data_IF_257340525477
#
_entry.id   IF_257340525477
#
_cell.length_a   1.000
_cell.length_b   1.000
_cell.length_c   1.000
_cell.angle_alpha   90.00
_cell.angle_beta   90.00
_cell.angle_gamma   90.00
#
_symmetry.space_group_name_H-M   'P 1'
#
loop_
_entity.id
_entity.type
_entity.pdbx_description
1 polymer ?
#
# COMPACT_ATOMS: atom_id res chain seq x y z
N UNK A 1 -30.46 -8.82 7.32
CA UNK A 1 -29.55 -9.70 7.23
C UNK A 1 -28.07 -9.74 8.40
N UNK A 2 -27.84 -10.71 8.98
CA UNK A 2 -27.06 -10.29 10.25
C UNK A 2 -25.16 -10.40 9.88
N UNK A 3 -24.84 -9.84 10.28
CA UNK A 3 -23.67 -9.07 9.90
C UNK A 3 -22.58 -10.36 10.71
N UNK A 4 -22.32 -11.41 9.53
CA UNK A 4 -21.54 -12.93 10.05
C UNK A 4 -20.01 -12.18 9.48
N UNK A 5 -19.59 -12.22 10.72
CA UNK A 5 -17.70 -12.26 11.03
C UNK A 5 -17.01 -12.05 9.44
N UNK A 6 -16.57 -11.05 9.48
CA UNK A 6 -15.97 -9.92 8.18
C UNK A 6 -14.30 -10.62 8.29
N UNK A 7 -13.70 -11.90 8.61
CA UNK A 7 -12.81 -12.71 8.88
C UNK A 7 -13.02 -14.11 8.37
N UNK A 8 -12.09 -14.89 7.36
CA UNK A 8 -12.21 -16.20 7.36
C UNK A 8 -10.58 -16.67 7.93
N UNK A 9 -10.46 -17.59 8.24
CA UNK A 9 -9.40 -18.30 8.68
C UNK A 9 -8.88 -18.96 6.93
N UNK A 10 -7.16 -18.71 7.32
CA UNK A 10 -6.55 -19.15 5.19
C UNK A 10 -7.07 -20.68 5.48
N UNK A 11 -7.39 -21.33 6.77
CA UNK A 11 -7.94 -22.72 6.44
C UNK A 11 -9.26 -22.93 5.57
N UNK A 12 -9.74 -22.24 5.73
CA UNK A 12 -11.47 -22.26 5.57
C UNK A 12 -11.23 -22.01 4.25
N UNK A 13 -10.97 -20.66 3.81
CA UNK A 13 -10.49 -20.60 2.09
C UNK A 13 -9.87 -21.27 1.51
N UNK A 14 -8.63 -21.70 1.92
CA UNK A 14 -8.37 -22.99 1.29
C UNK A 14 -9.05 -24.06 0.90
N UNK A 15 -9.96 -24.64 2.25
CA UNK A 15 -10.73 -25.43 1.83
C UNK A 15 -12.00 -25.28 1.39
N UNK A 16 -12.47 -23.85 1.36
CA UNK A 16 -13.77 -23.65 -0.02
C UNK A 16 -13.35 -23.10 -1.20
N UNK A 17 -12.21 -22.80 -1.28
CA UNK A 17 -11.89 -22.12 -2.51
C UNK A 17 -11.13 -23.35 -3.39
N UNK A 18 -10.50 -24.22 -2.61
CA UNK A 18 -9.36 -25.04 -3.09
C UNK A 18 -8.27 -24.80 -3.63
N UNK A 19 -8.08 -23.53 -3.20
CA UNK A 19 -7.00 -22.67 -3.54
C UNK A 19 -5.81 -22.90 -2.66
N UNK A 20 -4.84 -23.53 -2.99
CA UNK A 20 -3.29 -23.44 -2.47
C UNK A 20 -3.16 -22.73 -1.23
N UNK A 21 -2.84 -22.60 -0.18
CA UNK A 21 -2.49 -21.54 1.12
C UNK A 21 -0.64 -21.10 0.55
N UNK A 22 0.00 -21.50 -0.56
CA UNK A 22 0.72 -20.90 -1.13
C UNK A 22 0.65 -19.78 -2.02
N UNK A 23 -0.74 -20.05 -2.60
CA UNK A 23 -1.09 -18.85 -3.11
C UNK A 23 -1.54 -17.77 -2.79
N UNK A 24 -2.72 -18.24 -1.92
CA UNK A 24 -3.05 -16.93 -0.58
C UNK A 24 -1.94 -15.96 -0.43
N UNK A 25 -0.34 -16.87 0.10
CA UNK A 25 0.53 -15.79 0.86
C UNK A 25 1.32 -14.98 -0.49
N UNK A 26 1.36 -15.72 -1.61
CA UNK A 26 1.68 -14.85 -2.59
C UNK A 26 1.15 -13.75 -3.37
N UNK A 27 -0.59 -13.96 -3.26
CA UNK A 27 -1.25 -12.77 -3.19
C UNK A 27 -1.32 -11.79 -2.06
N UNK A 28 -0.64 -11.99 -1.21
CA UNK A 28 -0.70 -11.06 0.01
C UNK A 28 1.04 -10.72 -0.41
N UNK A 29 2.01 -11.39 -0.46
CA UNK A 29 3.35 -10.88 -0.62
C UNK A 29 3.23 -9.97 -1.86
N UNK A 30 2.10 -10.15 -3.09
CA UNK A 30 1.80 -8.99 -3.94
C UNK A 30 0.68 -7.89 -3.40
N UNK A 31 0.43 -8.11 -2.12
CA UNK A 31 -0.44 -7.01 -1.27
C UNK A 31 -1.79 -6.96 -2.19
N UNK A 32 -1.94 -7.58 -2.91
CA UNK A 32 -3.73 -7.89 -3.87
C UNK A 32 -4.67 -8.51 -2.88
N UNK A 33 -4.57 -9.55 -1.72
CA UNK A 33 -4.91 -9.47 -0.30
C UNK A 33 -3.98 -9.09 0.79
N UNK A 34 -5.34 -8.92 1.53
CA UNK A 34 -4.44 -8.25 3.52
C UNK A 34 -4.79 -9.76 4.32
N UNK A 35 -3.91 -10.14 4.84
CA UNK A 35 -3.51 -11.14 5.65
C UNK A 35 -3.90 -10.12 6.89
N UNK A 36 -4.08 -11.11 7.86
CA UNK A 36 -4.58 -10.67 9.52
C UNK A 36 -4.44 -11.71 10.72
N UNK A 37 -3.93 -11.27 11.69
CA UNK A 37 -3.93 -12.41 12.74
C UNK A 37 -4.49 -12.15 13.82
N UNK A 38 -5.40 -12.89 14.23
CA UNK A 38 -6.19 -12.23 15.41
C UNK A 38 -5.37 -12.63 17.01
N UNK A 39 -5.18 -11.48 17.96
CA UNK A 39 -4.45 -11.18 18.94
C UNK A 39 -5.65 -11.30 19.97
N UNK A 40 -4.80 -12.26 21.07
CA UNK A 40 -5.88 -12.21 22.31
C UNK A 40 -4.93 -11.94 23.44
N UNK A 41 -4.87 -11.14 23.97
CA UNK A 41 -4.33 -10.49 24.95
C UNK A 41 -2.53 -10.00 24.31
N UNK A 42 -2.38 -10.08 23.20
CA UNK A 42 -0.57 -9.86 23.09
C UNK A 42 -0.30 -8.85 24.02
N UNK A 43 0.94 -8.89 24.93
CA UNK A 43 1.85 -7.92 25.22
C UNK A 43 2.25 -7.18 24.36
N UNK A 44 2.43 -5.75 24.38
CA UNK A 44 3.17 -5.20 22.80
C UNK A 44 3.54 -3.63 23.01
N UNK A 45 3.78 -2.72 22.46
CA UNK A 45 3.25 -1.23 22.40
C UNK A 45 2.88 -0.82 20.96
N UNK A 46 1.98 0.18 21.36
CA UNK A 46 1.38 0.93 19.86
C UNK A 46 2.32 1.77 19.21
N UNK A 47 2.39 2.22 18.06
CA UNK A 47 2.95 3.56 17.73
C UNK A 47 1.26 4.42 17.36
N UNK A 48 1.11 5.20 17.73
CA UNK A 48 0.06 6.26 16.95
C UNK A 48 0.56 7.08 16.34
N UNK A 49 -0.39 7.97 15.38
CA UNK A 49 0.11 9.31 14.29
C UNK A 49 -1.04 9.53 14.61
N UNK A 50 -1.48 10.96 15.23
CA UNK A 50 -2.66 11.44 15.47
C UNK A 50 -1.88 12.87 15.41
N UNK A 51 -3.48 13.47 14.32
CA UNK A 51 -3.08 15.11 14.01
C UNK A 51 -3.37 15.95 15.58
N UNK A 52 -2.13 15.94 16.05
CA UNK A 52 -2.20 17.02 17.17
C UNK A 52 -1.20 17.79 17.39
N UNK A 53 -1.28 18.68 17.24
CA UNK A 53 -0.11 19.51 17.20
C UNK A 53 -0.07 19.92 18.76
N UNK A 54 0.82 21.46 19.09
CA UNK A 54 1.97 21.14 20.42
C UNK A 54 0.53 21.38 21.80
N UNK A 55 -0.27 22.74 21.47
CA UNK A 55 -1.52 22.08 22.18
C UNK A 55 -2.52 21.41 22.69
N UNK A 56 -2.88 20.38 21.16
CA UNK A 56 -3.30 19.43 21.51
C UNK A 56 -2.52 17.85 22.15
N UNK A 57 -1.68 17.85 21.85
CA UNK A 57 -0.69 16.84 23.00
C UNK A 57 -0.80 15.94 24.27
N UNK A 58 -1.49 16.91 25.30
CA UNK A 58 -1.33 16.97 26.82
C UNK A 58 -3.45 16.75 26.48
N UNK A 59 -4.18 17.06 25.54
CA UNK A 59 -5.56 16.32 25.53
C UNK A 59 -5.71 14.46 24.69
N UNK A 60 -4.66 14.76 24.07
CA UNK A 60 -4.46 13.59 23.24
C UNK A 60 -4.07 12.15 24.25
N UNK A 61 -3.22 12.69 25.00
CA UNK A 61 -2.07 12.09 26.15
C UNK A 61 -3.38 11.58 27.50
N UNK A 62 -4.68 12.28 27.57
CA UNK A 62 -5.24 12.22 28.58
C UNK A 62 -6.82 11.55 27.91
N UNK A 63 -6.98 11.81 26.55
CA UNK A 63 -8.08 10.36 25.86
C UNK A 63 -7.70 8.97 25.81
N UNK A 64 -6.12 9.23 25.71
CA UNK A 64 -5.41 7.58 25.78
C UNK A 64 -5.33 7.11 27.33
N UNK A 65 -5.47 7.72 28.30
CA UNK A 65 -5.45 7.21 29.72
C UNK A 65 -6.74 7.42 29.85
N UNK A 66 -7.77 7.83 29.42
CA UNK A 66 -8.94 7.71 29.89
C UNK A 66 -9.92 6.65 29.22
N UNK A 67 -9.51 5.59 28.04
CA UNK A 67 -9.60 4.60 27.21
C UNK A 67 -10.45 5.66 26.22
N UNK A 68 -10.23 6.36 26.08
CA UNK A 68 -11.57 7.22 24.69
C UNK A 68 -10.58 7.03 23.69
N UNK A 69 -9.42 6.58 23.47
CA UNK A 69 -8.74 6.40 22.13
C UNK A 69 -9.28 5.28 21.24
N UNK A 70 -8.77 5.69 19.77
CA UNK A 70 -9.43 4.96 18.65
C UNK A 70 -9.76 3.62 18.57
N UNK A 71 -8.64 2.72 19.23
CA UNK A 71 -8.42 1.41 19.38
C UNK A 71 -9.17 1.30 20.90
N UNK A 72 -9.50 1.69 21.79
CA UNK A 72 -9.66 1.89 23.13
C UNK A 72 -11.42 1.23 22.97
N UNK A 73 -11.97 3.06 22.71
CA UNK A 73 -13.71 2.93 23.27
C UNK A 73 -14.38 2.49 22.09
N UNK A 74 -15.69 1.55 22.98
CA UNK A 74 -16.85 0.93 22.17
C UNK A 74 -17.45 1.63 21.07
N UNK A 75 -17.41 3.14 21.08
CA UNK A 75 -17.85 3.79 19.77
C UNK A 75 -17.41 4.37 18.85
N UNK A 76 -16.10 3.87 18.82
CA UNK A 76 -14.97 4.05 17.62
C UNK A 76 -14.91 2.66 16.70
N UNK A 77 -15.09 3.18 15.71
CA UNK A 77 -15.11 1.98 14.64
C UNK A 77 -14.26 1.22 14.74
N UNK A 78 -13.05 0.54 15.06
CA UNK A 78 -12.17 -0.16 14.50
C UNK A 78 -12.31 -1.17 16.23
N UNK A 79 -13.41 -0.86 17.62
CA UNK A 79 -13.53 -1.48 18.33
C UNK A 79 -14.32 -2.72 18.54
N UNK A 80 -15.18 -3.08 17.59
CA UNK A 80 -15.04 -4.57 16.72
C UNK A 80 -14.44 -5.38 16.09
N UNK A 81 -13.35 -4.67 15.79
CA UNK A 81 -12.80 -5.23 14.44
C UNK A 81 -10.93 -5.38 15.53
N UNK A 82 -10.51 -4.68 16.19
CA UNK A 82 -9.78 -4.43 17.19
C UNK A 82 -9.10 -3.60 18.29
N UNK A 83 -8.52 -3.70 19.36
CA UNK A 83 -8.47 -3.17 20.40
C UNK A 83 -7.09 -3.31 21.18
N UNK A 84 -6.98 -2.01 21.26
CA UNK A 84 -5.76 -1.76 22.12
C UNK A 84 -5.64 -1.37 23.78
N UNK A 85 -5.52 -1.73 24.80
CA UNK A 85 -5.82 -1.40 26.02
C UNK A 85 -4.24 -1.26 26.52
N UNK A 86 -3.86 0.01 26.84
CA UNK A 86 -2.80 0.26 27.35
C UNK A 86 -2.51 0.10 29.04
N UNK A 87 -1.51 -0.68 29.51
CA UNK A 87 -1.14 -0.84 31.01
C UNK A 87 -1.37 0.26 31.60
N UNK A 88 -1.74 -0.30 32.68
CA UNK A 88 -2.03 1.03 33.76
C UNK A 88 -1.46 1.56 34.23
N UNK A 89 -0.88 3.03 33.98
CA UNK A 89 -0.45 3.95 34.51
C UNK A 89 0.48 3.68 33.92
N UNK A 90 0.89 3.19 32.26
CA UNK A 90 1.75 2.83 31.47
C UNK A 90 2.09 4.64 30.87
N UNK A 91 3.62 5.12 31.12
CA UNK A 91 4.14 6.44 30.20
C UNK A 91 3.93 5.86 28.57
N UNK A 92 3.33 7.70 28.27
CA UNK A 92 3.05 7.52 26.72
C UNK A 92 4.50 8.70 26.53
N UNK A 93 4.94 7.96 25.18
CA UNK A 93 5.94 9.00 25.04
C UNK A 93 5.25 9.72 23.37
N UNK A 94 5.15 10.63 24.07
CA UNK A 94 4.11 11.65 22.69
C UNK A 94 5.45 12.64 22.20
N UNK A 95 5.70 12.71 21.13
CA UNK A 95 6.41 13.45 20.40
C UNK A 95 6.12 14.16 19.21
N UNK A 96 6.17 15.46 18.92
CA UNK A 96 5.77 16.26 17.87
C UNK A 96 6.52 15.65 16.33
N UNK A 97 6.38 15.32 15.43
CA UNK A 97 6.80 14.91 14.55
C UNK A 97 7.13 15.97 13.21
N UNK A 98 6.05 17.01 13.13
CA UNK A 98 6.12 17.95 11.86
C UNK A 98 5.19 18.97 12.30
N UNK A 99 5.58 20.16 13.13
CA UNK A 99 5.05 21.24 13.45
C UNK A 99 4.14 21.91 12.37
N UNK A 100 4.38 22.20 11.35
CA UNK A 100 3.85 22.20 10.13
C UNK A 100 2.84 21.92 9.50
N UNK A 101 2.43 20.59 10.08
CA UNK A 101 1.18 19.34 9.54
C UNK A 101 0.40 19.45 11.32
N UNK A 102 1.00 19.52 11.56
CA UNK A 102 0.26 19.29 13.24
C UNK A 102 0.27 17.81 13.56
N UNK A 103 1.06 16.97 13.08
CA UNK A 103 1.17 15.27 13.56
C UNK A 103 2.10 15.12 14.49
N UNK A 104 1.14 14.50 15.55
CA UNK A 104 2.10 13.67 16.69
C UNK A 104 2.27 12.50 17.09
N UNK A 105 3.93 11.93 16.97
CA UNK A 105 3.76 9.94 17.76
C UNK A 105 3.06 9.98 18.58
N UNK A 106 2.14 9.11 19.05
CA UNK A 106 2.63 8.40 20.33
C UNK A 106 3.05 7.27 20.33
N UNK A 107 3.65 7.21 21.73
CA UNK A 107 3.89 5.35 21.53
C UNK A 107 3.99 5.07 23.26
N UNK A 108 3.18 3.87 23.70
CA UNK A 108 2.63 3.44 24.55
C UNK A 108 2.68 1.97 24.82
N UNK A 109 2.64 1.12 26.35
CA UNK A 109 2.52 -0.06 26.43
C UNK A 109 1.38 -0.77 26.57
N UNK A 110 0.97 -1.55 26.12
CA UNK A 110 -0.40 -2.17 26.49
C UNK A 110 -0.92 -3.83 25.89
N UNK A 111 -1.76 -4.28 25.65
CA UNK A 111 -2.01 -5.63 25.03
C UNK A 111 -3.10 -5.24 24.06
N UNK A 112 -3.21 -5.97 22.89
CA UNK A 112 -3.73 -6.08 21.67
C UNK A 112 -4.80 -6.91 21.40
N UNK A 113 -5.88 -7.15 21.47
CA UNK A 113 -6.81 -8.08 20.77
C UNK A 113 -7.40 -7.63 19.68
N UNK A 114 -8.29 -8.55 18.99
CA UNK A 114 -8.92 -8.93 17.64
C UNK A 114 -7.61 -9.16 16.39
N UNK A 115 -8.35 -8.88 15.29
CA UNK A 115 -7.73 -8.79 14.33
C UNK A 115 -6.98 -7.77 13.64
N UNK A 116 -5.42 -7.69 13.80
CA UNK A 116 -4.59 -7.24 13.68
C UNK A 116 -4.07 -6.92 11.65
N UNK A 117 -3.77 -6.59 11.11
CA UNK A 117 -3.08 -6.07 9.71
C UNK A 117 -1.66 -7.04 9.84
N UNK A 118 -1.00 -8.23 8.87
CA UNK A 118 0.41 -8.05 8.51
C UNK A 118 0.58 -7.31 7.35
N UNK A 119 1.42 -7.02 7.33
CA UNK A 119 2.16 -6.38 5.92
C UNK A 119 3.39 -6.64 5.93
N UNK A 120 3.64 -7.48 4.49
CA UNK A 120 5.08 -7.93 4.09
C UNK A 120 6.12 -6.92 4.46
N UNK A 121 7.26 -7.57 5.04
CA UNK A 121 8.01 -6.56 4.88
C UNK A 121 9.30 -6.90 3.87
N UNK A 122 10.65 -6.60 3.41
CA UNK A 122 10.88 -6.97 2.17
C UNK A 122 11.95 -8.13 2.16
N UNK A 123 11.76 -8.84 3.50
CA UNK A 123 12.26 -10.32 3.67
C UNK A 123 10.98 -10.99 4.08
N UNK A 124 9.78 -10.48 3.83
CA UNK A 124 8.88 -11.83 3.67
C UNK A 124 8.32 -12.52 3.10
N UNK A 125 9.31 -13.01 1.31
CA UNK A 125 9.02 -13.95 0.60
C UNK A 125 9.96 -14.75 1.48
N UNK A 126 11.13 -15.11 2.53
CA UNK A 126 10.90 -15.97 3.13
C UNK A 126 10.31 -17.00 4.37
N UNK A 127 8.43 -16.12 4.66
CA UNK A 127 8.12 -16.48 5.54
C UNK A 127 6.65 -17.56 4.78
N UNK A 128 7.06 -17.92 3.39
CA UNK A 128 6.17 -18.91 2.52
C UNK A 128 6.41 -20.26 3.19
N UNK A 129 7.21 -20.78 3.70
CA UNK A 129 6.94 -21.71 3.92
C UNK A 129 6.70 -22.30 5.71
N UNK A 130 7.05 -21.14 6.25
CA UNK A 130 6.66 -20.77 8.33
C UNK A 130 5.09 -20.17 8.10
N UNK A 131 4.40 -19.84 6.90
CA UNK A 131 3.04 -19.54 7.43
C UNK A 131 1.94 -20.91 6.56
N UNK A 132 2.85 -21.88 5.87
CA UNK A 132 2.15 -22.44 5.67
C UNK A 132 2.07 -23.77 6.09
N UNK A 133 3.15 -24.23 7.45
CA UNK A 133 3.25 -25.34 8.08
C UNK A 133 2.36 -25.49 9.30
N UNK A 134 1.81 -26.70 9.85
CA UNK A 134 0.80 -27.06 9.65
C UNK A 134 -0.36 -26.52 10.64
N UNK A 135 -0.98 -25.85 9.74
CA UNK A 135 -2.86 -25.23 10.19
C UNK A 135 -2.51 -23.70 10.16
N UNK A 136 -1.61 -23.14 8.61
CA UNK A 136 -1.59 -21.99 8.45
C UNK A 136 -1.62 -21.27 9.67
N UNK A 137 -1.09 -21.63 10.39
CA UNK A 137 -0.29 -20.64 11.55
C UNK A 137 0.70 -19.99 11.46
N UNK A 138 1.31 -18.83 12.29
CA UNK A 138 2.72 -18.29 12.53
C UNK A 138 3.04 -18.35 13.87
N UNK A 139 4.62 -18.57 14.34
CA UNK A 139 5.05 -18.33 15.75
C UNK A 139 6.10 -17.27 15.16
N UNK A 140 5.32 -16.60 16.63
CA UNK A 140 5.82 -14.89 16.58
C UNK A 140 7.27 -14.54 17.19
N UNK A 141 8.00 -15.87 17.74
CA UNK A 141 8.99 -15.92 18.50
C UNK A 141 10.51 -16.10 17.74
N UNK A 142 10.18 -16.17 16.52
CA UNK A 142 10.99 -16.66 15.13
C UNK A 142 11.37 -15.14 14.78
N UNK A 143 12.78 -14.89 15.20
CA UNK A 143 13.07 -13.25 14.34
C UNK A 143 13.36 -13.08 12.79
N UNK A 144 13.06 -14.36 12.63
CA UNK A 144 13.60 -14.42 10.81
C UNK A 144 11.63 -13.86 10.81
N UNK A 145 10.76 -14.46 11.66
CA UNK A 145 9.27 -13.87 10.97
C UNK A 145 8.89 -12.19 11.93
N UNK A 146 9.88 -12.27 12.63
CA UNK A 146 9.74 -10.47 13.01
C UNK A 146 9.99 -9.95 12.64
N UNK A 147 11.47 -9.77 11.62
CA UNK A 147 11.58 -9.27 10.37
C UNK A 147 10.88 -8.90 9.36
N UNK A 148 10.44 -10.13 9.16
CA UNK A 148 9.50 -10.36 7.49
C UNK A 148 8.33 -10.16 7.54
N UNK A 149 7.56 -9.75 8.89
CA UNK A 149 6.24 -8.89 9.09
C UNK A 149 6.39 -7.64 10.02
N UNK A 150 4.95 -6.91 9.25
CA UNK A 150 5.35 -5.69 10.33
C UNK A 150 3.56 -5.69 11.00
N UNK A 151 3.45 -5.23 11.94
CA UNK A 151 1.50 -5.82 12.53
C UNK A 151 0.97 -3.87 12.19
N UNK A 152 0.03 -3.56 11.77
CA UNK A 152 -0.95 -2.54 11.56
C UNK A 152 -2.14 -2.39 12.13
N UNK A 153 -2.46 -1.28 12.54
CA UNK A 153 -3.77 -0.67 12.86
C UNK A 153 -4.57 -0.53 11.26
N UNK A 154 -5.52 -0.12 11.59
CA UNK A 154 -6.96 0.19 10.70
C UNK A 154 -5.82 0.81 9.09
N UNK A 155 -4.30 1.51 9.18
CA UNK A 155 -3.49 1.70 8.04
C UNK A 155 -2.77 1.42 8.28
N UNK A 156 -1.72 2.53 7.46
CA UNK A 156 -0.03 1.84 7.77
C UNK A 156 0.23 2.97 8.91
N UNK A 157 -0.46 4.04 9.31
CA UNK A 157 0.33 4.27 10.19
C UNK A 157 0.24 4.31 11.38
N UNK A 158 -0.37 3.69 12.03
CA UNK A 158 -0.56 3.00 13.54
C UNK A 158 -0.19 1.43 13.00
N UNK A 159 0.88 1.17 14.60
CA UNK A 159 1.93 -0.68 14.13
C UNK A 159 1.81 -1.01 15.59
N UNK A 160 2.19 -1.94 15.62
CA UNK A 160 2.53 -2.71 16.93
C UNK A 160 3.97 -3.31 17.11
N UNK A 161 4.48 -3.16 18.06
CA UNK A 161 6.18 -3.57 18.14
C UNK A 161 5.80 -4.72 19.25
N UNK A 162 6.34 -5.79 18.65
CA UNK A 162 6.19 -7.01 19.71
C UNK A 162 6.89 -6.36 21.01
N UNK A 163 6.55 -7.16 22.37
CA UNK A 163 7.73 -6.89 23.13
C UNK A 163 8.75 -8.47 23.10
N UNK A 164 9.84 -8.38 23.16
CA UNK A 164 11.11 -9.67 23.34
C UNK A 164 10.60 -10.66 23.63
N UNK A 165 9.90 -10.43 25.10
CA UNK A 165 9.65 -11.48 26.19
C UNK A 165 9.28 -12.68 25.69
N UNK A 166 9.86 -13.46 25.18
CA UNK A 166 10.20 -15.19 24.40
C UNK A 166 8.57 -15.62 25.09
N UNK A 167 7.46 -15.55 24.27
CA UNK A 167 6.59 -17.01 24.44
C UNK A 167 6.75 -17.22 22.59
N UNK A 168 6.76 -18.76 22.72
CA UNK A 168 6.00 -19.11 21.14
C UNK A 168 4.67 -18.61 21.15
N UNK A 169 4.05 -17.93 20.54
CA UNK A 169 3.01 -17.40 19.94
C UNK A 169 2.52 -17.90 18.79
N UNK A 170 2.07 -19.04 18.33
CA UNK A 170 1.05 -19.36 17.53
C UNK A 170 -0.23 -19.00 17.32
N UNK A 171 -0.26 -17.94 16.37
CA UNK A 171 -1.24 -17.35 15.59
C UNK A 171 -1.82 -17.71 14.51
N UNK A 172 -3.09 -18.01 14.25
CA UNK A 172 -4.03 -18.16 13.60
C UNK A 172 -4.32 -17.03 12.24
N UNK A 173 -4.01 -17.06 11.18
CA UNK A 173 -4.06 -15.99 10.07
C UNK A 173 -5.50 -16.13 9.05
N UNK A 174 -6.18 -14.92 8.90
CA UNK A 174 -7.50 -14.75 8.48
C UNK A 174 -6.69 -13.78 7.19
N UNK A 175 -8.27 -13.39 6.43
CA UNK A 175 -8.58 -12.65 5.39
C UNK A 175 -9.91 -12.12 5.50
N UNK A 176 -9.85 -10.81 5.02
CA UNK A 176 -11.13 -9.73 5.27
C UNK A 176 -11.76 -10.44 4.02
N UNK A 177 -13.14 -9.91 4.23
CA UNK A 177 -14.01 -10.07 3.14
C UNK A 177 -13.78 -9.70 1.97
N UNK A 178 -13.13 -8.71 1.72
CA UNK A 178 -12.66 -8.50 0.27
C UNK A 178 -11.74 -8.88 0.10
N UNK A 179 -11.03 -9.19 0.11
CA UNK A 179 -9.60 -10.54 0.00
C UNK A 179 -10.14 -12.02 -0.17
N UNK A 180 -11.36 -12.43 0.67
CA UNK A 180 -11.65 -13.42 0.16
C UNK A 180 -12.79 -13.55 -1.04
N UNK A 181 -13.40 -12.53 -1.22
CA UNK A 181 -14.22 -12.06 -2.52
C UNK A 181 -13.31 -11.72 -3.86
N UNK A 182 -12.12 -11.36 -3.49
CA UNK A 182 -10.77 -11.19 -5.03
C UNK A 182 -10.90 -12.74 -5.00
N UNK A 183 -10.25 -13.69 -4.36
CA UNK A 183 -9.39 -14.83 -3.96
C UNK A 183 -10.61 -15.63 -4.80
N UNK A 184 -12.22 -15.63 -4.92
CA UNK A 184 -12.87 -16.16 -5.08
C UNK A 184 -13.36 -15.65 -6.20
N UNK A 185 -13.11 -14.90 -7.24
CA UNK A 185 -13.42 -14.24 -8.44
C UNK A 185 -12.14 -14.53 -8.79
N UNK A 186 -10.83 -14.51 -8.99
CA UNK A 186 -9.74 -14.67 -9.62
C UNK A 186 -9.53 -15.89 -9.73
N UNK A 187 -9.70 -17.35 -8.76
CA UNK A 187 -9.75 -18.58 -8.79
C UNK A 187 -10.65 -19.39 -8.46
N UNK A 188 -12.08 -18.91 -8.87
CA UNK A 188 -13.40 -19.58 -9.27
C UNK A 188 -13.76 -19.06 -10.40
N UNK A 189 -13.92 -17.86 -10.71
CA UNK A 189 -14.66 -17.37 -12.16
C UNK A 189 -13.52 -17.57 -13.15
N UNK A 190 -12.08 -18.23 -13.03
CA UNK A 190 -11.33 -18.31 -14.02
C UNK A 190 -11.50 -19.95 -14.80
N UNK A 191 -12.32 -20.57 -13.93
CA UNK A 191 -11.96 -22.31 -14.85
C UNK A 191 -13.43 -22.48 -15.68
N UNK A 192 -14.09 -21.18 -15.91
CA UNK A 192 -14.84 -21.44 -17.28
C UNK A 192 -13.74 -21.38 -18.72
N UNK A 193 -12.71 -21.40 -18.66
CA UNK A 193 -11.62 -21.73 -19.95
C UNK A 193 -11.00 -22.93 -19.33
N UNK A 194 -11.33 -24.00 -19.67
CA UNK A 194 -9.97 -25.42 -19.77
C UNK A 194 -9.12 -25.21 -20.29
N UNK A 195 -8.18 -24.26 -19.31
CA UNK A 195 -6.93 -24.60 -19.82
C UNK A 195 -6.13 -25.81 -19.67
N UNK A 196 -6.44 -26.69 -20.58
CA UNK A 196 -5.48 -27.65 -21.01
C UNK A 196 -4.46 -28.42 -20.65
N UNK A 197 -4.56 -28.86 -19.33
CA UNK A 197 -2.72 -30.12 -18.58
C UNK A 197 -2.58 -30.45 -19.37
N UNK A 198 -1.55 -30.27 -20.64
CA UNK A 198 -0.05 -30.71 -21.45
C UNK A 198 0.46 -29.17 -21.67
N UNK A 199 2.31 -29.56 -20.48
CA UNK A 199 3.28 -29.21 -21.00
C UNK A 199 3.28 -27.72 -20.34
N UNK A 200 3.90 -27.43 -19.14
CA UNK A 200 4.31 -25.89 -19.14
C UNK A 200 5.86 -26.80 -18.47
N UNK A 201 6.97 -26.74 -19.40
CA UNK A 201 8.30 -27.17 -19.26
C UNK A 201 8.87 -26.68 -18.01
N UNK A 202 9.26 -27.34 -16.93
CA UNK A 202 9.68 -26.44 -15.77
C UNK A 202 11.33 -26.43 -16.37
N UNK A 203 11.78 -25.74 -17.06
CA UNK A 203 13.12 -25.78 -17.32
C UNK A 203 13.66 -24.43 -15.92
N UNK A 204 14.01 -24.86 -15.02
CA UNK A 204 14.48 -24.23 -14.36
C UNK A 204 16.32 -24.70 -14.34
N UNK A 205 16.24 -23.62 -15.23
CA UNK A 205 17.76 -23.41 -15.02
C UNK A 205 18.53 -21.78 -14.60
N UNK A 206 19.67 -22.34 -13.78
CA UNK A 206 19.68 -21.09 -13.35
C UNK A 206 19.75 -19.72 -12.91
N UNK A 207 19.31 -19.55 -11.41
CA UNK A 207 19.50 -17.71 -10.91
C UNK A 207 20.20 -18.03 -9.44
N UNK A 208 21.31 -18.32 -9.50
CA UNK A 208 22.35 -18.08 -8.66
C UNK A 208 23.17 -17.02 -9.67
N UNK A 209 22.52 -15.84 -8.91
CA UNK A 209 23.48 -14.66 -9.28
C UNK A 209 21.61 -13.34 -8.88
N UNK A 210 22.68 -12.95 -8.41
CA UNK A 210 21.61 -11.15 -7.99
C UNK A 210 20.16 -11.06 -7.42
N UNK A 211 20.20 -10.39 -6.38
CA UNK A 211 19.02 -10.30 -5.61
C UNK A 211 18.39 -8.70 -6.30
N UNK A 212 17.50 -9.30 -7.23
CA UNK A 212 17.12 -8.16 -8.34
C UNK A 212 16.24 -7.38 -7.45
N UNK A 213 15.76 -6.17 -7.06
CA UNK A 213 14.36 -5.85 -6.84
C UNK A 213 13.13 -5.79 -7.38
N UNK A 214 11.85 -6.40 -6.61
CA UNK A 214 10.78 -6.80 -7.76
C UNK A 214 10.71 -5.49 -8.38
N UNK A 215 10.07 -5.43 -10.02
CA UNK A 215 10.19 -4.54 -10.79
C UNK A 215 9.19 -3.52 -10.15
N UNK A 216 9.35 -2.29 -10.06
CA UNK A 216 8.50 -1.19 -10.05
C UNK A 216 8.73 -0.40 -10.58
N UNK A 217 7.92 0.76 -10.93
CA UNK A 217 8.20 2.05 -11.44
C UNK A 217 7.18 2.96 -10.60
N UNK A 218 7.92 4.61 -10.41
CA UNK A 218 7.59 5.76 -9.63
C UNK A 218 5.78 5.66 -10.38
N UNK A 219 4.92 5.62 -9.62
CA UNK A 219 3.83 6.31 -10.54
C UNK A 219 3.12 7.51 -10.56
N UNK A 220 3.95 8.61 -9.83
CA UNK A 220 4.24 10.22 -10.42
C UNK A 220 4.95 9.84 -11.42
N UNK A 221 6.11 9.53 -11.58
CA UNK A 221 6.63 9.50 -13.37
C UNK A 221 6.57 8.94 -14.19
N UNK A 222 5.63 7.71 -14.37
CA UNK A 222 4.92 7.35 -15.43
C UNK A 222 3.48 8.08 -15.42
N UNK A 223 3.00 8.45 -14.49
CA UNK A 223 1.89 10.08 -14.79
C UNK A 223 2.34 10.89 -15.95
N UNK A 224 3.27 11.44 -15.31
CA UNK A 224 4.12 12.63 -16.24
C UNK A 224 4.54 12.26 -17.38
N UNK A 225 5.19 11.23 -17.67
CA UNK A 225 5.66 10.62 -18.56
C UNK A 225 4.71 10.79 -20.00
N UNK A 226 3.55 10.29 -19.58
CA UNK A 226 2.17 9.52 -19.87
C UNK A 226 1.43 10.54 -20.98
N UNK A 227 1.55 11.76 -19.43
CA UNK A 227 0.68 13.11 -19.66
C UNK A 227 1.45 14.28 -20.85
N UNK A 228 2.69 14.01 -20.99
CA UNK A 228 3.36 14.74 -21.37
C UNK A 228 3.51 14.61 -23.27
N UNK A 229 3.72 13.06 -22.87
CA UNK A 229 3.34 12.63 -25.02
C UNK A 229 1.82 12.09 -25.22
N UNK A 230 0.40 12.16 -24.02
CA UNK A 230 -0.71 12.04 -24.85
C UNK A 230 -1.37 13.69 -24.61
N UNK A 231 -0.37 14.72 -24.38
CA UNK A 231 -1.02 15.92 -24.57
C UNK A 231 -0.51 16.63 -25.84
N UNK A 232 0.94 16.91 -26.25
CA UNK A 232 1.81 17.12 -27.16
C UNK A 232 2.41 16.14 -28.10
N UNK A 233 2.45 14.73 -27.55
CA UNK A 233 3.42 13.82 -28.49
C UNK A 233 2.61 13.00 -29.65
N UNK A 234 1.76 13.56 -30.15
CA UNK A 234 0.92 12.89 -31.11
C UNK A 234 2.03 13.92 -32.43
N UNK A 235 2.18 12.67 -33.18
CA UNK A 235 3.41 13.15 -34.14
C UNK A 235 4.59 14.27 -34.38
N UNK A 236 4.88 14.32 -32.73
CA UNK A 236 5.85 15.55 -32.81
C UNK A 236 7.32 15.01 -32.29
N UNK A 237 8.57 15.34 -32.69
CA UNK A 237 9.74 14.71 -32.23
C UNK A 237 9.89 15.07 -30.51
N UNK A 238 10.38 14.03 -30.11
CA UNK A 238 10.95 14.56 -28.30
C UNK A 238 10.96 15.95 -27.75
N UNK A 239 11.77 16.00 -28.87
CA UNK A 239 12.92 17.81 -28.63
C UNK A 239 11.46 18.94 -28.82
N UNK A 240 10.54 18.49 -29.73
CA UNK A 240 9.65 19.49 -29.99
C UNK A 240 8.25 19.37 -28.55
N UNK A 241 7.86 18.70 -28.28
CA UNK A 241 7.43 18.29 -26.57
C UNK A 241 7.85 19.12 -25.65
N UNK A 242 9.30 18.79 -25.89
CA UNK A 242 10.01 19.06 -24.44
C UNK A 242 9.90 21.11 -24.37
N UNK A 243 10.17 21.63 -25.72
CA UNK A 243 10.23 22.86 -25.59
C UNK A 243 8.89 23.80 -25.62
N UNK A 244 7.92 22.55 -26.67
CA UNK A 244 5.98 23.43 -26.19
C UNK A 244 5.79 23.09 -24.97
N UNK A 245 6.38 22.27 -24.00
CA UNK A 245 6.05 22.26 -22.37
C UNK A 245 6.66 23.23 -21.47
N UNK A 246 8.45 23.65 -21.93
CA UNK A 246 8.66 24.70 -21.21
C UNK A 246 8.33 26.16 -21.36
N UNK A 247 7.79 26.32 -22.78
CA UNK A 247 7.08 27.75 -23.16
C UNK A 247 5.88 27.50 -22.57
N UNK A 248 4.90 26.64 -22.30
CA UNK A 248 3.60 26.85 -21.81
C UNK A 248 4.06 26.81 -20.39
N UNK A 249 4.80 25.93 -19.40
CA UNK A 249 4.68 26.68 -18.07
C UNK A 249 5.39 27.27 -17.94
N UNK A 250 6.07 28.34 -18.73
CA UNK A 250 6.67 29.77 -18.53
C UNK A 250 5.89 30.62 -18.93
N UNK A 251 4.75 30.73 -20.32
CA UNK A 251 3.83 31.41 -20.38
C UNK A 251 3.11 31.84 -19.82
N UNK A 252 1.90 30.16 -19.49
CA UNK A 252 1.04 29.95 -19.05
C UNK A 252 0.66 30.14 -17.69
N UNK A 253 2.10 29.60 -16.97
CA UNK A 253 1.70 29.16 -15.45
C UNK A 253 2.95 29.96 -14.34
N UNK A 254 3.96 30.72 -15.25
CA UNK A 254 5.12 31.70 -14.70
C UNK A 254 5.92 30.77 -13.82
N UNK A 255 6.17 28.98 -14.36
CA UNK A 255 6.75 28.37 -13.78
C UNK A 255 7.94 27.95 -14.89
N UNK A 256 9.29 29.01 -14.59
CA UNK A 256 10.79 28.58 -14.86
C UNK A 256 11.15 27.17 -14.50
N UNK A 257 11.39 26.32 -15.43
CA UNK A 257 11.66 25.06 -15.83
C UNK A 257 12.75 25.15 -16.42
N UNK A 258 14.33 24.21 -15.78
CA UNK A 258 15.13 23.96 -17.11
C UNK A 258 14.52 22.90 -17.83
N UNK A 259 15.64 22.72 -19.28
CA UNK A 259 15.37 22.35 -19.82
C UNK A 259 15.47 20.80 -19.89
N UNK A 260 16.74 20.67 -19.35
CA UNK A 260 17.76 19.08 -18.78
C UNK A 260 16.52 18.71 -17.96
N UNK A 261 15.45 19.33 -17.55
CA UNK A 261 15.13 18.73 -16.00
C UNK A 261 13.62 18.24 -17.15
N UNK A 262 13.02 19.18 -17.75
CA UNK A 262 11.61 18.62 -18.55
C UNK A 262 12.05 17.87 -19.91
N UNK A 263 13.28 17.24 -20.23
CA UNK A 263 13.73 16.15 -20.86
C UNK A 263 13.50 14.97 -19.62
N UNK A 264 14.19 15.00 -18.73
CA UNK A 264 14.11 13.85 -18.03
C UNK A 264 12.57 13.27 -17.07
N UNK A 265 11.69 14.44 -17.89
CA UNK A 265 10.19 14.35 -17.34
C UNK A 265 9.79 13.51 -18.94
N UNK A 266 10.20 13.49 -20.01
CA UNK A 266 9.71 13.03 -21.15
C UNK A 266 10.12 11.84 -21.22
N UNK A 267 11.08 11.67 -20.68
CA UNK A 267 12.02 10.16 -20.85
C UNK A 267 11.42 9.15 -20.18
N UNK A 268 11.15 8.08 -20.70
CA UNK A 268 10.52 6.80 -20.12
C UNK A 268 11.16 6.32 -18.93
N UNK A 269 10.54 6.33 -17.97
CA UNK A 269 11.00 5.54 -16.12
C UNK A 269 11.65 4.70 -16.68
N UNK A 270 12.44 4.03 -16.25
CA UNK A 270 13.56 3.08 -15.68
C UNK A 270 12.52 2.27 -14.99
N UNK A 271 12.27 0.68 -14.87
CA UNK A 271 12.13 0.23 -14.26
C UNK A 271 13.04 -0.47 -12.90
N UNK A 272 12.68 -0.25 -11.62
CA UNK A 272 13.62 0.03 -10.48
C UNK A 272 14.71 1.07 -10.34
N UNK A 273 14.33 2.26 -11.09
CA UNK A 273 14.52 3.44 -10.61
C UNK A 273 14.15 3.98 -9.83
N UNK A 274 14.78 5.01 -8.74
CA UNK A 274 14.23 6.17 -7.79
C UNK A 274 14.52 7.37 -8.15
N UNK A 275 13.67 7.94 -8.37
CA UNK A 275 13.74 9.18 -8.51
C UNK A 275 13.38 10.36 -7.55
N UNK A 276 14.38 10.83 -7.21
CA UNK A 276 14.17 12.46 -6.25
C UNK A 276 12.47 13.28 -6.74
N UNK A 277 12.04 12.99 -5.60
CA UNK A 277 10.48 13.57 -5.50
C UNK A 277 10.82 15.17 -5.97
N UNK A 278 10.43 16.09 -6.54
CA UNK A 278 10.68 17.64 -6.26
C UNK A 278 9.23 17.86 -6.00
N UNK A 279 8.98 19.03 -5.15
CA UNK A 279 7.92 20.00 -5.06
C UNK A 279 7.47 20.14 -6.78
N UNK A 280 7.88 20.63 -7.75
CA UNK A 280 7.75 21.36 -8.58
C UNK A 280 7.28 20.62 -9.43
N UNK A 281 7.60 18.99 -9.79
CA UNK A 281 6.77 17.74 -10.11
C UNK A 281 5.74 17.77 -9.87
N UNK A 282 4.77 17.76 -8.80
CA UNK A 282 3.62 17.67 -8.62
C UNK A 282 2.40 18.55 -9.34
N UNK A 283 3.65 19.85 -8.81
CA UNK A 283 2.55 20.91 -9.63
C UNK A 283 2.30 21.03 -10.97
N UNK A 284 3.45 20.54 -11.87
CA UNK A 284 3.64 20.19 -13.01
C UNK A 284 2.59 18.95 -13.56
N UNK A 285 2.64 18.33 -12.85
CA UNK A 285 1.44 16.92 -13.21
C UNK A 285 0.00 17.67 -12.67
N UNK A 286 0.02 18.51 -11.80
CA UNK A 286 -1.59 18.76 -11.72
C UNK A 286 -1.86 19.63 -12.25
N UNK A 287 -1.00 20.48 -13.21
CA UNK A 287 -1.13 21.37 -14.45
C UNK A 287 -1.58 20.92 -15.43
N UNK A 288 -0.78 19.43 -15.93
CA UNK A 288 -1.08 18.32 -17.15
C UNK A 288 -2.00 17.96 -17.04
N UNK A 289 -2.47 17.64 -15.97
CA UNK A 289 -4.01 17.17 -15.79
C UNK A 289 -5.10 17.83 -15.97
N UNK A 290 -4.98 18.85 -15.41
CA UNK A 290 -5.90 19.87 -15.67
C UNK A 290 -6.19 20.38 -16.65
N UNK A 291 -5.08 20.29 -17.81
CA UNK A 291 -5.39 20.62 -19.51
C UNK A 291 -5.54 20.02 -19.96
N UNK A 292 -4.77 18.63 -19.87
CA UNK A 292 -5.57 17.55 -20.50
C UNK A 292 -7.62 16.86 -20.51
N UNK A 293 -7.89 17.14 -19.09
CA UNK A 293 -9.08 16.83 -18.78
C UNK A 293 -10.04 17.75 -19.21
N UNK A 294 -9.47 19.29 -19.59
CA UNK A 294 -10.20 20.33 -19.91
C UNK A 294 -10.30 20.32 -21.32
N UNK A 295 -9.04 19.72 -22.41
CA UNK A 295 -8.87 19.75 -23.52
C UNK A 295 -9.43 18.75 -24.39
N UNK A 296 -9.98 17.07 -23.16
CA UNK A 296 -10.64 16.27 -23.78
C UNK A 296 -12.27 16.22 -23.02
N UNK A 297 -12.76 17.21 -22.19
CA UNK A 297 -13.83 17.56 -21.86
C UNK A 297 -14.16 15.94 -20.46
N UNK A 298 -13.23 15.60 -19.66
CA UNK A 298 -13.15 14.93 -18.84
C UNK A 298 -13.06 15.17 -17.54
N UNK A 299 -14.13 14.88 -16.33
CA UNK A 299 -14.41 15.75 -15.23
C UNK A 299 -13.10 15.29 -15.16
N UNK A 300 -12.23 16.45 -14.21
CA UNK A 300 -11.09 16.36 -13.34
C UNK A 300 -11.47 15.76 -11.67
N UNK A 301 -11.97 14.58 -11.93
CA UNK A 301 -11.85 13.71 -10.62
C UNK A 301 -10.93 12.85 -10.65
N UNK A 302 -10.28 12.23 -9.33
CA UNK A 302 -9.59 11.62 -9.04
C UNK A 302 -10.00 10.42 -9.50
N UNK A 303 -10.97 9.64 -9.57
CA UNK A 303 -11.45 8.54 -10.00
C UNK A 303 -11.06 7.95 -11.74
N UNK A 304 -11.58 9.58 -12.18
CA UNK A 304 -11.58 9.25 -13.60
C UNK A 304 -10.49 9.21 -14.18
N UNK A 305 -9.77 10.20 -13.49
CA UNK A 305 -8.18 10.13 -13.67
C UNK A 305 -7.12 9.29 -13.74
N UNK A 306 -7.67 8.33 -12.98
CA UNK A 306 -7.27 7.17 -12.13
C UNK A 306 -7.07 6.00 -13.23
N UNK A 307 -8.54 5.65 -13.25
CA UNK A 307 -8.85 4.99 -15.18
C UNK A 307 -8.87 5.35 -15.93
N UNK A 308 -8.11 6.90 -16.59
CA UNK A 308 -7.41 7.30 -17.46
C UNK A 308 -6.17 6.89 -17.33
N UNK A 309 -5.19 6.97 -16.71
CA UNK A 309 -3.95 6.64 -16.58
C UNK A 309 -3.67 5.10 -16.44
N UNK A 310 -4.72 4.44 -16.32
CA UNK A 310 -4.75 2.89 -16.33
C UNK A 310 -5.08 1.94 -17.31
N UNK A 311 -6.06 3.15 -18.28
CA UNK A 311 -5.88 2.73 -19.85
C UNK A 311 -4.97 3.25 -20.49
N UNK A 312 -4.33 4.49 -20.16
CA UNK A 312 -3.06 4.50 -21.07
C UNK A 312 -1.73 3.53 -20.77
N UNK A 313 -1.82 3.13 -19.42
CA UNK A 313 -0.89 2.27 -18.94
C UNK A 313 -0.32 0.95 -19.22
N UNK A 314 -1.84 0.65 -19.71
CA UNK A 314 -2.13 -1.07 -20.50
C UNK A 314 -2.18 -0.84 -21.77
N UNK A 315 -2.11 0.20 -22.34
CA UNK A 315 -1.72 0.35 -24.11
C UNK A 315 -0.80 -0.17 -24.25
N UNK A 316 -0.77 -0.33 -25.49
CA UNK A 316 0.58 -1.10 -26.65
C UNK A 316 1.32 0.14 -26.60
N UNK A 317 1.32 1.56 -26.42
CA UNK A 317 1.74 2.72 -27.10
C UNK A 317 2.84 2.61 -25.74
N UNK A 318 2.04 2.84 -24.07
CA UNK A 318 2.99 2.86 -23.08
C UNK A 318 3.75 1.33 -22.69
N UNK A 319 3.14 0.53 -22.79
CA UNK A 319 3.53 -0.83 -22.23
C UNK A 319 4.97 -0.77 -21.23
N UNK A 320 5.25 -1.04 -20.05
CA UNK A 320 5.56 -0.90 -18.95
C UNK A 320 6.79 -2.09 -18.09
N UNK A 321 6.49 -3.00 -18.97
CA UNK A 321 6.99 -4.47 -18.42
C UNK A 321 6.52 -4.89 -17.20
N UNK A 322 5.45 -4.32 -16.39
CA UNK A 322 5.55 -4.48 -14.93
C UNK A 322 4.21 -3.88 -15.05
N UNK A 323 3.38 -4.57 -14.15
CA UNK A 323 2.18 -4.44 -13.26
C UNK A 323 1.90 -2.98 -12.93
N UNK A 324 1.44 -2.18 -12.74
CA UNK A 324 0.92 -0.32 -12.77
C UNK A 324 -0.23 -0.41 -12.59
N UNK A 325 -1.04 0.15 -11.92
CA UNK A 325 -2.16 0.54 -11.32
C UNK A 325 -2.31 1.78 -10.39
N UNK A 326 -2.88 3.04 -11.32
CA UNK A 326 -3.09 4.02 -10.62
C UNK A 326 -4.01 4.09 -9.72
N UNK A 327 -4.48 4.41 -8.22
CA UNK A 327 -5.87 4.17 -7.46
C UNK A 327 -6.27 5.56 -7.29
N UNK A 328 -7.36 6.21 -7.08
CA UNK A 328 -8.25 6.97 -7.02
C UNK A 328 -7.27 7.86 -5.61
N UNK A 329 -6.95 7.16 -4.52
CA UNK A 329 -6.69 8.05 -3.16
C UNK A 329 -5.45 8.29 -3.68
N UNK A 330 -4.43 7.87 -4.38
CA UNK A 330 -3.17 8.29 -4.88
C UNK A 330 -3.47 9.44 -5.66
N UNK A 331 -4.09 9.45 -6.69
CA UNK A 331 -4.44 10.37 -8.18
C UNK A 331 -4.79 12.00 -7.45
N UNK A 332 -5.84 11.31 -6.53
CA UNK A 332 -6.44 12.71 -5.14
C UNK A 332 -5.22 13.47 -5.09
N UNK A 333 -3.89 12.76 -4.72
CA UNK A 333 -2.86 14.13 -4.10
C UNK A 333 -2.02 14.50 -5.12
N UNK A 334 -2.46 14.31 -6.65
CA UNK A 334 -1.90 15.33 -7.50
C UNK A 334 -2.76 16.45 -8.20
N UNK A 335 -3.95 15.88 -7.84
CA UNK A 335 -5.11 16.79 -8.24
C UNK A 335 -5.34 17.89 -7.47
N UNK A 336 -4.52 19.36 -7.45
CA UNK A 336 -4.52 20.70 -6.54
C UNK A 336 -5.12 21.57 -7.58
#
# INVERSE_FOLDING_TARGET
MKAGSYFYSLKLVSDKLKIDPELIVDEWLQHRVSLYMKLNSLPCRIIRYIGADSFLLKYEILKIKNGMDYYQHELMPEFKVRQFHPTKNTDIDARLINNDLGISRFTYSGYAYGYWRLKPTKTAHFLKEKIISPGLNIVLSDNEVLESITIHGRDDSDYLILSNEASKILVEVYVDSKSFDFLQNYYLLSDEVEVSKDSIDYNYCDIKKSVDSIPFIEHYRAALYIFIHEWWGAGSSEEVVINKLITHLEMSHQLKVKHSTVKRWAEKPQINAKYRSMSDQKKVLSILISEYCSTKNIKKEPMAVASLLNEFIHSEKYCFNCEVTFSELEVATWII
#
